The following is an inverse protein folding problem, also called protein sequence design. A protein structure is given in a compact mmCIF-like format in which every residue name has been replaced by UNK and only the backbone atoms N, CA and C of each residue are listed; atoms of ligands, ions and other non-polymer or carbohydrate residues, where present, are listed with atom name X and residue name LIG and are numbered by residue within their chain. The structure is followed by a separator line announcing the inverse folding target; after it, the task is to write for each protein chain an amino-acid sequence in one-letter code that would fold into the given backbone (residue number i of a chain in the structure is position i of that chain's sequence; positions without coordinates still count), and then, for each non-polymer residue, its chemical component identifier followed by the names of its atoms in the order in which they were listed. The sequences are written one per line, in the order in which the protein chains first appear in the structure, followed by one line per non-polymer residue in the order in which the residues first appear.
data_IF_684847100625
#
_entry.id   IF_684847100625
#
_cell.length_a   1.000
_cell.length_b   1.000
_cell.length_c   1.000
_cell.angle_alpha   90.00
_cell.angle_beta   90.00
_cell.angle_gamma   90.00
#
_symmetry.space_group_name_H-M   'P 1'
#
loop_
_entity.id
_entity.type
_entity.pdbx_description
1 polymer ?
#
# COMPACT_ATOMS: atom_id res chain seq x y z
N UNK A 1 27.65 7.42 -0.80
CA UNK A 1 27.53 6.35 -0.92
C UNK A 1 27.90 5.17 -1.43
N UNK A 2 28.10 4.40 -1.67
CA UNK A 2 28.25 3.23 -2.47
C UNK A 2 28.48 2.85 -4.22
N UNK A 3 29.71 3.21 -4.83
CA UNK A 3 29.55 3.20 -6.12
C UNK A 3 28.93 1.46 -6.48
N UNK A 4 28.19 1.59 -7.28
CA UNK A 4 27.63 0.11 -7.97
C UNK A 4 28.65 -0.23 -8.65
N UNK A 5 29.85 -0.21 -9.34
CA UNK A 5 30.67 -0.45 -9.90
C UNK A 5 31.49 -1.26 -9.61
N UNK A 6 32.19 -0.64 -7.77
CA UNK A 6 33.06 -0.74 -6.76
C UNK A 6 32.00 -2.34 -6.27
N UNK A 7 30.64 -2.22 -5.90
CA UNK A 7 29.99 -3.29 -5.72
C UNK A 7 29.63 -4.43 -6.25
N UNK A 8 29.70 -4.54 -7.49
CA UNK A 8 29.94 -5.42 -8.56
C UNK A 8 31.80 -6.17 -8.75
N UNK A 9 32.60 -5.65 -8.51
CA UNK A 9 33.91 -6.33 -8.59
C UNK A 9 34.42 -6.54 -7.51
N UNK A 10 33.57 -6.03 -6.10
CA UNK A 10 34.32 -6.13 -4.75
C UNK A 10 35.00 -7.55 -3.77
N UNK A 11 34.35 -8.74 -4.74
CA UNK A 11 34.29 -9.75 -4.40
C UNK A 11 35.75 -10.44 -5.34
N UNK A 12 35.70 -9.84 -5.75
CA UNK A 12 37.31 -10.39 -6.65
C UNK A 12 38.42 -9.33 -6.37
N UNK A 13 38.79 -8.48 -5.36
CA UNK A 13 39.57 -7.54 -4.75
C UNK A 13 40.99 -8.33 -4.02
N UNK A 14 40.13 -9.67 -3.93
CA UNK A 14 41.28 -10.58 -2.75
C UNK A 14 41.95 -11.29 -3.83
N UNK A 15 41.44 -11.25 -5.40
CA UNK A 15 42.01 -12.91 -6.13
C UNK A 15 42.77 -12.28 -7.40
N UNK A 16 42.71 -11.03 -7.69
CA UNK A 16 43.35 -9.95 -8.72
C UNK A 16 44.61 -9.38 -8.18
N UNK A 17 45.34 -9.36 -9.06
CA UNK A 17 46.15 -7.88 -8.89
C UNK A 17 45.86 -6.13 -8.93
N UNK A 18 45.94 -5.48 -8.18
CA UNK A 18 45.69 -4.05 -7.88
C UNK A 18 45.45 -3.31 -9.60
N UNK A 19 45.75 -3.63 -10.37
CA UNK A 19 46.13 -3.27 -11.71
C UNK A 19 44.58 -3.73 -12.57
N UNK A 20 44.91 -5.29 -11.95
CA UNK A 20 43.86 -6.32 -12.69
C UNK A 20 42.69 -5.94 -12.02
N UNK A 21 42.48 -5.63 -11.07
CA UNK A 21 40.95 -4.63 -9.89
C UNK A 21 40.76 -3.36 -10.68
N UNK A 22 41.79 -2.50 -10.85
CA UNK A 22 40.98 -1.32 -11.59
C UNK A 22 40.97 -1.48 -12.87
N UNK A 23 40.94 -2.39 -13.66
CA UNK A 23 40.47 -2.81 -15.40
C UNK A 23 39.29 -3.30 -15.35
N UNK A 24 39.27 -4.16 -13.93
CA UNK A 24 37.80 -4.49 -13.96
C UNK A 24 36.96 -3.63 -13.17
N UNK A 25 37.40 -2.29 -12.41
CA UNK A 25 36.21 -1.25 -11.78
C UNK A 25 36.00 -0.36 -13.60
N UNK A 26 36.91 -0.28 -14.07
CA UNK A 26 36.68 0.87 -14.93
C UNK A 26 35.83 0.15 -16.43
N UNK A 27 35.75 -1.15 -16.48
CA UNK A 27 35.13 -2.15 -17.65
C UNK A 27 33.59 -1.90 -16.78
N UNK A 28 33.91 -2.17 -15.37
CA UNK A 28 32.01 -2.19 -14.38
C UNK A 28 31.92 -0.63 -14.82
N UNK A 29 32.46 0.33 -14.32
CA UNK A 29 31.88 1.63 -14.95
C UNK A 29 31.67 2.05 -16.36
N UNK A 30 31.81 1.27 -17.22
CA UNK A 30 31.29 2.02 -18.83
C UNK A 30 30.28 0.70 -18.86
N UNK A 31 30.61 -0.32 -18.71
CA UNK A 31 29.10 -1.55 -18.83
C UNK A 31 27.92 -0.83 -17.92
N UNK A 32 28.02 -0.14 -16.64
CA UNK A 32 26.85 0.36 -16.34
C UNK A 32 26.53 1.71 -16.81
N UNK A 33 27.12 2.13 -17.48
CA UNK A 33 27.35 3.70 -18.22
C UNK A 33 27.28 5.15 -17.19
N UNK A 34 28.42 4.75 -16.51
CA UNK A 34 28.68 5.56 -14.64
C UNK A 34 29.73 6.58 -15.44
N UNK A 35 30.73 6.76 -16.80
CA UNK A 35 31.08 7.24 -17.62
C UNK A 35 30.55 8.49 -17.98
N UNK A 36 29.49 8.32 -18.22
CA UNK A 36 28.74 9.53 -19.18
C UNK A 36 28.11 10.77 -18.13
N UNK A 37 27.60 11.52 -18.81
CA UNK A 37 27.29 12.89 -17.72
C UNK A 37 26.11 12.38 -17.35
N UNK A 38 25.84 12.88 -16.23
CA UNK A 38 24.70 12.60 -15.15
C UNK A 38 23.32 12.70 -16.41
N UNK A 39 22.45 13.85 -16.62
CA UNK A 39 21.48 13.93 -17.56
C UNK A 39 21.25 12.59 -18.49
N UNK A 40 22.77 12.13 -19.05
CA UNK A 40 23.03 10.94 -20.35
C UNK A 40 22.35 9.10 -19.31
N UNK A 41 23.18 9.50 -18.22
CA UNK A 41 22.75 8.09 -17.74
C UNK A 41 21.70 8.27 -17.21
N UNK A 42 20.57 9.42 -16.61
CA UNK A 42 19.26 9.08 -16.18
C UNK A 42 18.29 8.60 -17.93
N UNK A 43 18.69 9.24 -18.77
CA UNK A 43 17.89 9.45 -19.76
C UNK A 43 18.13 7.81 -20.61
N UNK A 44 19.52 7.36 -20.68
CA UNK A 44 19.75 5.83 -20.70
C UNK A 44 18.78 5.03 -19.66
N UNK A 45 18.94 5.22 -18.79
CA UNK A 45 17.67 4.36 -17.23
C UNK A 45 16.51 4.74 -18.01
N UNK A 46 16.22 5.83 -17.96
CA UNK A 46 14.47 6.00 -18.52
C UNK A 46 14.12 5.28 -18.89
N UNK A 47 14.91 5.08 -20.47
CA UNK A 47 14.43 4.31 -21.49
C UNK A 47 14.91 3.01 -21.29
N UNK A 48 15.58 2.52 -20.61
CA UNK A 48 15.72 1.01 -20.32
C UNK A 48 14.33 0.23 -19.82
N UNK A 49 13.68 1.50 -18.56
CA UNK A 49 12.84 0.90 -17.39
C UNK A 49 11.27 1.05 -18.63
N UNK A 50 11.51 1.87 -19.52
CA UNK A 50 9.78 2.40 -20.60
C UNK A 50 10.25 0.54 -21.52
N UNK A 51 11.39 -0.11 -21.35
CA UNK A 51 11.50 -1.28 -22.56
C UNK A 51 11.19 -2.34 -21.36
N UNK A 52 11.06 -1.83 -20.18
CA UNK A 52 11.11 -3.15 -19.49
C UNK A 52 11.87 -3.78 -18.73
N UNK A 53 13.19 -3.18 -19.30
CA UNK A 53 14.86 -3.58 -18.39
C UNK A 53 14.80 -2.67 -17.12
N UNK A 54 14.51 -3.31 -15.92
CA UNK A 54 14.89 -2.75 -14.72
C UNK A 54 16.44 -2.78 -14.17
N UNK A 55 17.12 -3.53 -15.18
CA UNK A 55 18.28 -3.99 -14.35
C UNK A 55 18.44 -5.38 -13.65
N UNK A 56 19.40 -5.36 -12.96
CA UNK A 56 19.96 -6.23 -12.26
C UNK A 56 20.27 -5.87 -10.77
N UNK A 57 19.15 -6.68 -10.02
CA UNK A 57 19.92 -6.64 -8.54
C UNK A 57 21.61 -6.83 -7.89
N UNK A 58 22.01 -5.95 -7.01
CA UNK A 58 23.30 -6.71 -6.96
C UNK A 58 23.71 -7.37 -5.81
N UNK A 59 22.67 -6.83 -4.95
CA UNK A 59 22.41 -8.38 -3.84
C UNK A 59 22.00 -9.83 -4.25
N UNK A 60 20.71 -9.23 -5.04
CA UNK A 60 20.26 -10.94 -5.72
C UNK A 60 20.88 -11.26 -6.73
N UNK A 61 21.53 -10.59 -7.26
CA UNK A 61 22.42 -11.18 -8.91
C UNK A 61 21.16 -11.72 -10.02
N UNK A 62 19.76 -11.07 -9.30
CA UNK A 62 18.94 -11.84 -10.55
C UNK A 62 18.33 -10.00 -11.02
N UNK A 63 17.67 -10.42 -12.41
CA UNK A 63 16.97 -9.66 -13.12
C UNK A 63 15.84 -9.07 -11.83
N UNK A 64 16.25 -7.47 -11.71
CA UNK A 64 15.13 -6.92 -10.71
C UNK A 64 13.49 -6.89 -11.22
N UNK A 65 12.93 -7.43 -12.45
CA UNK A 65 11.53 -7.78 -13.11
C UNK A 65 11.67 -8.99 -12.15
N UNK A 66 11.88 -9.99 -12.25
CA UNK A 66 12.02 -11.20 -11.56
C UNK A 66 11.79 -11.21 -10.27
N UNK A 67 12.80 -10.53 -9.50
CA UNK A 67 13.02 -10.33 -7.36
C UNK A 67 11.11 -9.56 -7.82
N UNK A 68 10.91 -8.65 -8.17
CA UNK A 68 9.38 -7.52 -7.91
C UNK A 68 8.38 -7.99 -8.36
N UNK A 69 8.44 -8.69 -9.30
CA UNK A 69 7.16 -9.21 -9.87
C UNK A 69 6.38 -10.27 -8.79
N UNK A 70 6.97 -11.58 -7.81
CA UNK A 70 5.90 -12.28 -7.43
C UNK A 70 5.46 -10.76 -5.77
N UNK A 71 6.49 -9.97 -5.09
CA UNK A 71 6.13 -9.20 -4.23
C UNK A 71 5.08 -8.51 -4.72
N UNK A 72 5.13 -7.79 -6.04
CA UNK A 72 4.38 -6.98 -6.58
C UNK A 72 2.65 -7.49 -6.32
N UNK A 73 2.53 -8.68 -7.03
CA UNK A 73 1.46 -9.11 -7.17
C UNK A 73 0.55 -9.46 -6.08
N UNK A 74 1.42 -9.98 -4.89
CA UNK A 74 0.51 -9.86 -3.72
C UNK A 74 0.21 -8.35 -2.87
N UNK A 75 1.30 -7.37 -3.04
CA UNK A 75 0.95 -5.98 -2.74
C UNK A 75 -0.20 -5.37 -3.65
N UNK A 76 -0.60 -6.21 -5.01
CA UNK A 76 -2.08 -5.39 -5.44
C UNK A 76 -2.74 -6.33 -5.24
N UNK A 77 -3.09 -7.15 -4.84
CA UNK A 77 -4.06 -7.97 -4.43
C UNK A 77 -4.29 -7.86 -3.08
N UNK A 78 -3.14 -7.84 -2.03
CA UNK A 78 -3.66 -6.71 -0.72
C UNK A 78 -4.53 -5.78 -1.12
N UNK A 79 -3.92 -5.08 -1.80
CA UNK A 79 -4.37 -3.08 -1.92
C UNK A 79 -5.57 -3.73 -2.47
N UNK A 80 -6.14 -3.71 -3.27
CA UNK A 80 -7.41 -4.33 -4.08
C UNK A 80 -8.56 -4.61 -2.99
N UNK A 81 -8.63 -5.60 -1.97
CA UNK A 81 -9.38 -6.34 -0.71
C UNK A 81 -9.47 -4.93 -0.11
N UNK A 82 -8.25 -4.35 0.36
CA UNK A 82 -7.64 -3.53 1.26
C UNK A 82 -8.87 -2.16 0.66
N UNK A 83 -8.83 -1.64 -0.46
CA UNK A 83 -9.80 -0.67 -1.12
C UNK A 83 -11.15 -0.91 -1.05
N UNK A 84 -11.43 -2.50 -1.13
CA UNK A 84 -12.80 -2.27 -1.48
C UNK A 84 -13.15 -2.27 0.22
N UNK A 85 -12.91 -3.23 1.09
CA UNK A 85 -13.48 -2.81 2.45
C UNK A 85 -12.77 -1.21 3.06
N UNK A 86 -12.27 -0.75 2.54
CA UNK A 86 -12.20 0.68 2.87
C UNK A 86 -13.12 1.28 2.36
N UNK A 87 -13.69 1.20 1.44
CA UNK A 87 -14.80 2.30 0.55
C UNK A 87 -16.05 1.87 0.91
N UNK A 88 -16.38 0.18 1.46
CA UNK A 88 -17.59 -0.64 1.61
C UNK A 88 -18.09 -0.16 2.87
N UNK A 89 -16.78 0.37 4.45
CA UNK A 89 -17.24 0.62 4.95
C UNK A 89 -16.84 2.50 5.62
N UNK A 90 -16.04 2.88 4.98
CA UNK A 90 -15.27 3.91 5.45
C UNK A 90 -16.51 5.55 4.96
N UNK A 91 -17.19 5.18 3.17
CA UNK A 91 -17.77 5.91 2.91
C UNK A 91 -19.06 5.89 3.60
N UNK A 92 -19.64 4.28 3.83
CA UNK A 92 -20.91 4.88 5.03
C UNK A 92 -21.29 5.61 6.00
N UNK A 93 -19.62 5.10 6.89
CA UNK A 93 -19.83 5.18 8.21
C UNK A 93 -19.42 7.14 7.89
N UNK A 94 -19.02 7.69 7.34
CA UNK A 94 -18.51 9.24 7.02
C UNK A 94 -20.28 9.76 6.55
N UNK A 95 -20.92 9.03 5.75
CA UNK A 95 -22.21 9.31 5.67
C UNK A 95 -22.80 9.57 6.71
N UNK A 96 -23.25 8.91 7.65
CA UNK A 96 -23.88 7.93 8.80
C UNK A 96 -22.86 9.17 9.46
N UNK A 97 -22.05 9.39 10.02
CA UNK A 97 -21.45 10.77 10.93
C UNK A 97 -21.81 12.05 10.45
N UNK A 98 -21.81 12.35 9.34
CA UNK A 98 -22.69 13.53 8.51
C UNK A 98 -23.99 13.89 8.79
N UNK A 99 -24.53 12.84 8.81
CA UNK A 99 -26.53 12.83 9.08
C UNK A 99 -26.61 12.86 10.71
N UNK A 100 -25.76 12.31 11.40
CA UNK A 100 -25.92 12.69 12.61
C UNK A 100 -25.07 13.29 13.42
N UNK A 101 -24.54 13.71 12.91
CA UNK A 101 -23.88 15.04 13.19
C UNK A 101 -24.03 15.72 14.78
N UNK A 102 -22.94 15.65 15.66
CA UNK A 102 -22.68 16.25 16.49
C UNK A 102 -23.99 15.04 18.04
N UNK A 103 -23.91 13.85 17.37
CA UNK A 103 -24.74 13.10 18.52
C UNK A 103 -23.58 12.12 18.85
N UNK A 104 -23.34 11.09 19.91
CA UNK A 104 -22.48 10.35 20.65
C UNK A 104 -22.15 9.23 19.72
N UNK A 105 -22.66 8.86 18.94
CA UNK A 105 -22.35 8.10 17.27
C UNK A 105 -21.11 8.91 16.90
N UNK A 106 -21.65 10.41 16.47
CA UNK A 106 -20.56 11.10 15.91
C UNK A 106 -19.22 11.44 16.49
N UNK A 107 -19.60 11.66 17.06
CA UNK A 107 -18.36 12.03 18.69
C UNK A 107 -17.40 11.06 18.81
N UNK A 108 -18.42 9.37 19.20
CA UNK A 108 -17.48 8.40 19.65
C UNK A 108 -16.45 7.69 18.32
N UNK A 109 -17.28 7.47 17.44
CA UNK A 109 -16.38 7.18 15.96
C UNK A 109 -15.39 8.18 15.45
N UNK A 110 -15.76 10.08 15.74
CA UNK A 110 -14.85 10.71 15.57
C UNK A 110 -13.39 10.50 16.60
N UNK A 111 -13.61 10.41 17.70
CA UNK A 111 -12.41 10.01 18.44
C UNK A 111 -11.78 8.85 18.25
N UNK A 112 -12.64 8.05 17.94
CA UNK A 112 -11.97 6.25 17.99
C UNK A 112 -11.19 6.06 16.84
N UNK A 113 -11.77 7.12 15.34
CA UNK A 113 -10.34 6.61 14.61
C UNK A 113 -9.30 7.76 14.52
N UNK A 114 -9.51 8.81 15.58
CA UNK A 114 -8.26 9.43 15.27
C UNK A 114 -7.71 8.50 16.77
N UNK A 115 -7.62 8.42 17.54
CA UNK A 115 -6.87 6.77 18.40
C UNK A 115 -5.98 6.60 17.14
N UNK A 116 -7.21 5.52 16.38
CA UNK A 116 -6.67 4.45 15.21
C UNK A 116 -5.51 4.54 14.27
N UNK A 117 -5.54 6.48 13.66
CA UNK A 117 -4.82 7.19 12.65
C UNK A 117 -3.49 7.99 14.00
N UNK A 118 -3.96 8.13 14.77
CA UNK A 118 -2.14 8.30 16.20
C UNK A 118 -1.08 7.29 15.84
N UNK A 119 -1.99 6.32 15.94
CA UNK A 119 -1.25 4.91 16.34
C UNK A 119 -0.12 4.60 15.19
N UNK A 120 1.13 4.79 14.66
CA UNK A 120 2.22 4.19 13.68
C UNK A 120 1.75 2.95 13.03
N UNK A 121 1.39 2.52 11.92
CA UNK A 121 0.48 1.43 11.86
C UNK A 121 1.49 0.34 11.92
N UNK A 122 3.16 0.50 12.23
CA UNK A 122 3.76 -1.11 12.01
C UNK A 122 3.45 -1.28 13.80
N UNK A 123 3.30 -0.09 14.31
CA UNK A 123 3.16 -0.50 15.66
C UNK A 123 1.69 -1.54 16.00
N UNK A 124 1.07 -0.96 15.19
CA UNK A 124 -0.63 -1.54 15.19
C UNK A 124 -0.60 -2.63 15.04
N UNK A 125 0.50 -2.95 13.59
CA UNK A 125 0.68 -4.68 12.85
C UNK A 125 1.31 -5.37 14.42
N UNK A 126 2.29 -5.18 14.85
CA UNK A 126 3.10 -5.63 16.15
C UNK A 126 2.21 -5.97 16.81
N UNK A 127 1.34 -5.02 17.48
CA UNK A 127 0.11 -5.84 18.58
C UNK A 127 -0.57 -6.79 17.81
N UNK A 128 -1.50 -6.67 16.89
CA UNK A 128 -2.10 -7.77 16.35
C UNK A 128 -1.68 -9.09 15.93
N UNK A 129 -0.46 -8.63 14.99
CA UNK A 129 0.37 -9.89 15.40
C UNK A 129 0.43 -10.97 16.63
N UNK A 130 1.31 -9.92 17.37
CA UNK A 130 0.99 -10.65 18.61
C UNK A 130 0.19 -10.43 19.53
N UNK A 131 -1.10 -10.21 19.79
CA UNK A 131 -2.48 -10.51 19.94
C UNK A 131 -3.17 -12.11 19.39
N UNK A 132 -3.52 -11.56 17.95
CA UNK A 132 -4.11 -12.80 16.73
C UNK A 132 -3.31 -14.04 16.25
N UNK A 133 -1.71 -13.43 16.04
CA UNK A 133 -1.05 -14.29 15.52
C UNK A 133 -0.26 -15.36 16.73
N UNK A 134 0.23 -14.89 17.42
CA UNK A 134 0.79 -15.61 18.93
C UNK A 134 -0.13 -15.91 20.07
N UNK A 135 -0.55 -14.99 20.45
CA UNK A 135 -1.55 -14.92 21.70
C UNK A 135 -2.65 -15.96 21.66
N UNK A 136 -3.34 -15.60 20.63
CA UNK A 136 -4.84 -17.14 20.07
C UNK A 136 -4.26 -16.40 18.58
N UNK A 137 -3.85 -18.07 18.57
CA UNK A 137 -3.58 -18.20 16.91
C UNK A 137 -4.35 -18.23 16.05
N UNK A 138 -5.57 -17.10 15.91
CA UNK A 138 -6.41 -17.37 15.06
C UNK A 138 -5.61 -16.90 13.29
N UNK A 139 -5.04 -15.98 13.32
CA UNK A 139 -3.77 -15.83 12.31
C UNK A 139 -3.08 -16.22 11.65
N UNK A 140 -2.13 -16.24 10.71
CA UNK A 140 -0.85 -16.79 10.27
C UNK A 140 0.07 -15.73 10.52
N UNK A 141 0.74 -15.74 10.52
CA UNK A 141 1.90 -15.18 11.47
C UNK A 141 2.70 -14.39 9.96
N UNK A 142 2.67 -14.93 8.95
CA UNK A 142 3.55 -14.29 7.70
C UNK A 142 3.05 -15.48 6.43
N UNK A 143 3.35 -15.01 5.35
CA UNK A 143 3.03 -15.82 4.07
C UNK A 143 2.20 -15.08 3.80
N UNK A 144 1.29 -15.41 2.48
CA UNK A 144 0.33 -15.25 1.48
C UNK A 144 -0.29 -16.75 1.26
N UNK A 145 0.30 -18.20 1.35
CA UNK A 145 -0.74 -19.17 1.68
C UNK A 145 0.09 -20.10 2.74
N UNK A 146 -1.18 -21.14 2.88
CA UNK A 146 -0.52 -22.18 3.85
C UNK A 146 0.63 -23.11 3.29
N UNK A 147 1.70 -22.75 4.03
CA UNK A 147 2.85 -23.88 3.79
C UNK A 147 2.95 -24.96 3.40
N UNK A 148 3.33 -25.88 2.76
CA UNK A 148 3.34 -26.85 2.55
C UNK A 148 2.12 -27.66 1.84
N UNK A 149 0.99 -26.81 2.17
CA UNK A 149 -0.55 -27.17 1.85
C UNK A 149 -0.75 -26.97 -0.17
N UNK A 150 -1.51 -28.57 -0.66
CA UNK A 150 -1.19 -28.10 -2.12
C UNK A 150 -2.43 -27.46 -1.87
N UNK A 151 -3.12 -26.40 -1.14
CA UNK A 151 -4.82 -26.56 -2.18
C UNK A 151 -5.03 -26.00 -3.50
N UNK A 152 -6.06 -26.25 -3.92
CA UNK A 152 -6.45 -25.72 -5.47
C UNK A 152 -8.12 -25.18 -5.22
N UNK A 153 -8.07 -25.17 -6.31
CA UNK A 153 -9.41 -23.98 -6.97
C UNK A 153 -10.12 -23.27 -5.27
N UNK A 154 -11.12 -23.14 -4.81
CA UNK A 154 -12.14 -22.47 -4.35
C UNK A 154 -10.92 -22.57 -2.62
N UNK A 155 -10.83 -23.25 -2.23
CA UNK A 155 -9.93 -23.81 -1.06
C UNK A 155 -8.86 -22.75 -1.00
N UNK A 156 -8.21 -22.87 -2.34
CA UNK A 156 -6.86 -22.04 -2.29
C UNK A 156 -7.27 -20.26 -2.36
N UNK A 157 -8.31 -20.21 -3.18
CA UNK A 157 -8.79 -18.80 -2.83
C UNK A 157 -9.16 -18.40 -1.17
N UNK A 158 -10.08 -19.07 -0.67
CA UNK A 158 -10.23 -18.68 0.87
C UNK A 158 -8.39 -18.93 1.58
N UNK A 159 -7.70 -19.65 1.63
CA UNK A 159 -6.28 -19.88 2.39
C UNK A 159 -5.63 -18.46 2.11
N UNK A 160 -5.95 -17.82 0.69
CA UNK A 160 -5.16 -16.91 0.33
C UNK A 160 -6.02 -15.71 1.07
N UNK A 161 -7.12 -15.66 0.80
CA UNK A 161 -8.09 -14.83 1.50
C UNK A 161 -7.78 -14.41 3.61
N UNK A 162 -7.23 -15.59 3.85
CA UNK A 162 -7.29 -16.08 5.44
C UNK A 162 -6.11 -14.99 5.90
N UNK A 163 -4.69 -15.69 4.57
CA UNK A 163 -3.68 -14.87 5.10
C UNK A 163 -3.16 -13.46 4.96
N UNK A 164 -4.64 -12.96 3.82
CA UNK A 164 -4.69 -11.42 3.80
C UNK A 164 -5.53 -10.41 5.20
N UNK A 165 -6.15 -11.58 5.63
CA UNK A 165 -7.22 -10.68 7.18
C UNK A 165 -6.05 -10.19 7.65
N UNK A 166 -5.50 -10.58 8.71
CA UNK A 166 -4.78 -9.79 9.32
C UNK A 166 -3.89 -8.36 8.64
N UNK A 167 -2.99 -8.47 7.79
CA UNK A 167 -2.58 -7.00 7.22
C UNK A 167 -3.75 -6.13 6.36
N UNK A 168 -5.14 -7.02 6.36
CA UNK A 168 -6.37 -5.64 6.04
C UNK A 168 -6.66 -5.21 7.10
N UNK A 169 -7.13 -5.60 8.26
CA UNK A 169 -7.62 -5.57 9.82
C UNK A 169 -6.47 -4.32 10.08
N UNK A 170 -5.77 -4.78 9.85
CA UNK A 170 -4.07 -3.82 10.64
C UNK A 170 -4.18 -2.63 9.67
N UNK A 171 -4.37 -2.42 8.49
CA UNK A 171 -4.22 -1.11 7.78
C UNK A 171 -5.56 -0.78 7.48
N UNK A 172 -7.11 -0.96 8.00
CA UNK A 172 -7.99 -0.77 8.56
C UNK A 172 -8.01 0.09 9.35
N UNK A 173 -6.79 0.01 10.29
CA UNK A 173 -7.16 1.19 11.65
C UNK A 173 -7.30 2.25 11.32
N UNK A 174 -5.98 2.52 10.07
CA UNK A 174 -6.07 3.82 9.22
C UNK A 174 -7.74 4.83 8.52
N UNK A 175 -8.45 3.40 8.57
CA UNK A 175 -9.62 4.35 8.10
C UNK A 175 -10.53 5.59 7.96
N UNK A 176 -10.16 5.63 9.47
CA UNK A 176 -10.57 7.23 10.25
C UNK A 176 -10.35 8.50 9.09
N UNK A 177 -8.78 8.56 8.30
CA UNK A 177 -8.94 9.44 7.05
C UNK A 177 -9.93 9.81 6.29
N UNK A 178 -10.52 8.64 5.38
CA UNK A 178 -11.74 8.60 5.06
C UNK A 178 -12.82 9.05 5.38
N UNK A 179 -13.32 8.44 6.60
CA UNK A 179 -14.42 8.48 7.39
C UNK A 179 -14.41 10.05 7.44
N UNK A 180 -13.27 11.39 7.89
CA UNK A 180 -13.85 12.15 8.28
C UNK A 180 -13.51 13.23 6.89
N UNK A 181 -13.05 12.88 5.88
CA UNK A 181 -12.91 13.31 4.60
C UNK A 181 -14.50 13.43 3.86
N UNK A 182 -15.04 12.41 4.45
CA UNK A 182 -16.25 11.72 3.34
C UNK A 182 -17.89 12.75 4.84
N UNK A 183 -17.25 13.05 5.61
CA UNK A 183 -18.03 13.42 6.70
C UNK A 183 -18.22 15.15 6.04
N UNK A 184 -16.96 15.75 6.50
CA UNK A 184 -16.24 16.62 6.13
C UNK A 184 -17.33 17.55 4.75
N UNK A 185 -16.72 16.61 3.67
CA UNK A 185 -17.41 16.86 2.37
C UNK A 185 -18.65 16.86 2.32
N UNK A 186 -19.64 16.21 2.80
CA UNK A 186 -21.15 15.74 2.91
C UNK A 186 -21.31 17.05 3.91
N UNK A 187 -21.16 17.63 5.36
CA UNK A 187 -21.34 18.72 5.70
C UNK A 187 -21.21 19.76 5.16
N UNK A 188 -20.41 19.94 4.05
CA UNK A 188 -20.38 21.16 3.18
C UNK A 188 -21.29 20.79 2.30
N UNK A 189 -21.46 20.48 1.52
CA UNK A 189 -22.60 20.18 0.57
C UNK A 189 -23.73 20.25 0.94
N UNK A 190 -24.12 19.67 2.68
CA UNK A 190 -25.50 19.78 3.33
C UNK A 190 -25.69 20.98 3.36
N UNK A 191 -24.63 21.82 3.16
CA UNK A 191 -25.03 23.46 3.73
C UNK A 191 -25.53 24.11 2.02
N UNK A 192 -25.12 23.86 0.99
CA UNK A 192 -25.51 24.41 0.12
C UNK A 192 -26.73 24.63 -0.53
N UNK A 193 -26.74 25.52 -1.35
CA UNK A 193 -28.66 26.51 -1.75
C UNK A 193 -29.36 25.47 -2.38
N UNK A 194 -28.19 24.54 -3.62
CA UNK A 194 -28.48 23.62 -4.04
C UNK A 194 -29.46 22.41 -3.33
N UNK A 195 -29.01 21.83 -1.95
CA UNK A 195 -29.44 21.12 -1.13
C UNK A 195 -30.86 21.80 -0.42
N UNK A 196 -30.79 22.95 -0.08
CA UNK A 196 -32.13 23.46 0.38
C UNK A 196 -33.18 23.89 -0.32
N UNK A 197 -33.09 23.84 -1.67
CA UNK A 197 -33.50 23.85 -2.72
C UNK A 197 -34.65 22.52 -2.86
N UNK A 198 -33.88 21.22 -3.53
CA UNK A 198 -34.32 19.89 -3.02
C UNK A 198 -35.13 20.03 -1.77
N UNK A 199 -34.34 20.59 -0.39
CA UNK A 199 -35.60 20.22 0.02
C UNK A 199 -36.73 20.92 -0.01
N UNK A 200 -36.70 21.81 0.04
CA UNK A 200 -37.84 23.11 -0.44
C UNK A 200 -39.05 22.40 -1.41
N UNK A 201 -38.31 21.58 -2.30
CA UNK A 201 -39.29 20.78 -3.43
C UNK A 201 -40.03 19.67 -2.42
N UNK A 202 -39.62 19.28 -1.31
CA UNK A 202 -40.28 17.75 -0.90
C UNK A 202 -39.83 16.70 -0.87
N UNK A 203 -38.21 16.98 -1.36
CA UNK A 203 -38.03 15.33 -1.33
C UNK A 203 -37.36 14.82 -0.28
N UNK A 204 -37.85 13.38 -0.44
CA UNK A 204 -37.23 12.34 0.69
C UNK A 204 -35.61 12.98 1.35
N UNK A 205 -35.64 13.11 2.59
CA UNK A 205 -33.75 13.64 3.14
C UNK A 205 -33.35 12.19 2.46
N UNK A 206 -33.38 11.08 2.06
CA UNK A 206 -32.45 10.25 1.80
C UNK A 206 -32.47 10.15 0.19
N UNK A 207 -33.29 11.04 -0.58
CA UNK A 207 -32.82 11.63 -1.83
C UNK A 207 -31.96 12.34 -1.88
N UNK A 208 -32.59 13.53 -1.13
CA UNK A 208 -31.41 15.05 -0.62
C UNK A 208 -30.18 14.21 -0.39
N UNK A 209 -29.62 13.38 0.67
CA UNK A 209 -28.44 13.32 1.21
C UNK A 209 -27.76 12.16 -0.32
N UNK A 210 -27.91 11.00 -0.53
CA UNK A 210 -27.95 10.18 -1.68
C UNK A 210 -27.78 10.97 -3.00
N UNK A 211 -28.71 11.75 -3.61
CA UNK A 211 -28.71 12.04 -4.48
C UNK A 211 -28.27 13.35 -5.04
N UNK A 212 -28.16 14.14 -4.39
CA UNK A 212 -27.84 15.59 -4.42
C UNK A 212 -26.70 16.17 -3.59
N UNK A 213 -26.53 15.52 -2.50
CA UNK A 213 -25.72 16.70 -1.79
C UNK A 213 -24.10 15.30 -1.75
N UNK A 214 -24.33 13.99 -2.20
CA UNK A 214 -23.16 12.50 -1.95
C UNK A 214 -22.75 12.59 -3.72
N UNK A 215 -24.12 13.13 -4.30
CA UNK A 215 -23.29 13.48 -5.35
C UNK A 215 -22.12 14.63 -6.26
#
# INVERSE_FOLDING_TARGET
PGDPARLMVEGQKQSVSPEQYEMLYQQARVRLGLDKPIPVQYLSWMGNILQGDFGYSTVYRIPVKELIGPPMKNTIALNVVYYIFLFAIGIPLGIKCAVKKDTVFDTSLQVATMIGISIPSFISALIFIYLFAIKIPIFPISGMVTTGANFTGFRAFLDYLYHMALPIIVCLTGIGGLIRYVRGALLDALSMDYVRTARAKGLKEKTVIYKHAFR
#
